data_IF_901698066451
#
_entry.id   IF_901698066451
#
_cell.length_a   1.000
_cell.length_b   1.000
_cell.length_c   1.000
_cell.angle_alpha   90.00
_cell.angle_beta   90.00
_cell.angle_gamma   90.00
#
_symmetry.space_group_name_H-M   'P 1'
#
loop_
_entity.id
_entity.type
_entity.pdbx_description
1 polymer ?
#
# COMPACT_ATOMS: atom_id res chain seq x y z
N UNK A 1 3.54 4.84 -9.98
CA UNK A 1 3.38 4.74 -10.98
C UNK A 1 3.86 5.98 -12.11
N UNK A 2 3.47 7.17 -11.89
CA UNK A 2 3.75 8.12 -13.24
C UNK A 2 4.85 8.24 -13.31
N UNK A 3 5.41 8.89 -12.15
CA UNK A 3 7.28 9.15 -12.27
C UNK A 3 7.63 7.48 -12.95
N UNK A 4 7.60 6.45 -12.75
CA UNK A 4 7.84 5.27 -13.38
C UNK A 4 7.46 5.38 -15.11
N UNK A 5 6.72 5.65 -15.03
CA UNK A 5 6.30 5.08 -16.97
C UNK A 5 6.48 6.43 -17.40
N UNK A 6 7.19 7.62 -16.80
CA UNK A 6 7.60 8.85 -17.71
C UNK A 6 9.27 8.30 -18.16
N UNK A 7 9.96 7.30 -17.27
CA UNK A 7 11.32 7.16 -17.80
C UNK A 7 11.62 6.81 -18.98
N UNK A 8 12.86 7.08 -19.98
CA UNK A 8 12.57 6.85 -21.57
C UNK A 8 12.65 5.19 -21.29
N UNK A 9 13.33 4.27 -20.32
CA UNK A 9 13.12 3.10 -20.89
C UNK A 9 11.95 2.33 -20.59
N UNK A 10 11.00 2.73 -20.30
CA UNK A 10 9.53 2.25 -19.78
C UNK A 10 8.52 3.11 -20.67
N UNK A 11 8.44 4.52 -21.31
CA UNK A 11 7.84 5.22 -21.96
C UNK A 11 7.48 4.67 -22.79
N UNK A 12 8.12 3.78 -23.92
CA UNK A 12 7.97 3.28 -24.98
C UNK A 12 7.31 2.28 -25.14
N UNK A 13 6.57 1.77 -24.00
CA UNK A 13 5.95 0.40 -23.48
C UNK A 13 4.30 0.99 -23.34
N UNK A 14 4.28 2.84 -22.80
CA UNK A 14 3.21 2.92 -22.45
C UNK A 14 2.63 3.94 -23.21
N UNK A 15 1.65 3.37 -24.14
CA UNK A 15 0.53 4.68 -25.05
C UNK A 15 0.11 5.56 -24.17
N UNK A 16 -0.79 4.74 -23.27
CA UNK A 16 -1.90 5.97 -22.19
C UNK A 16 -1.78 5.36 -20.87
N UNK A 17 -1.81 5.91 -19.48
CA UNK A 17 -1.58 6.20 -18.52
C UNK A 17 -2.74 6.56 -18.07
N UNK A 18 -3.85 6.56 -17.53
CA UNK A 18 -4.89 6.69 -16.71
C UNK A 18 -5.33 6.69 -15.30
N UNK A 19 -5.26 7.33 -14.51
CA UNK A 19 -5.19 6.63 -12.89
C UNK A 19 -6.66 7.88 -12.69
N UNK A 20 -7.58 6.76 -11.88
CA UNK A 20 -8.57 6.96 -11.38
C UNK A 20 -8.88 6.42 -9.47
N UNK A 21 -9.51 7.32 -8.71
CA UNK A 21 -9.23 7.18 -7.68
C UNK A 21 -10.86 7.00 -7.43
N UNK A 22 -11.58 5.11 -6.60
CA UNK A 22 -12.73 5.21 -6.22
C UNK A 22 -13.02 5.35 -4.85
N UNK A 23 -12.33 5.60 -3.67
CA UNK A 23 -12.12 5.61 -2.72
C UNK A 23 -12.04 4.12 -2.14
N UNK A 24 -13.01 4.19 -0.83
CA UNK A 24 -13.13 2.34 -0.11
C UNK A 24 -14.07 1.89 -0.97
N UNK A 25 -15.20 2.85 -1.91
CA UNK A 25 -16.27 1.78 -2.29
C UNK A 25 -15.76 0.86 -3.77
N UNK A 26 -16.22 -0.44 -3.24
CA UNK A 26 -15.74 -1.82 -3.86
C UNK A 26 -16.88 -2.01 -5.32
N UNK A 27 -18.25 -1.05 -5.47
CA UNK A 27 -18.79 -0.80 -6.56
C UNK A 27 -18.20 -0.58 -7.68
N UNK A 28 -17.75 1.29 -6.71
CA UNK A 28 -17.25 2.13 -7.79
C UNK A 28 -15.94 1.55 -8.74
N UNK A 29 -15.17 1.06 -7.29
CA UNK A 29 -13.94 0.23 -8.16
C UNK A 29 -14.28 -0.74 -9.65
N UNK A 30 -15.31 -1.95 -9.08
CA UNK A 30 -15.75 -2.87 -9.86
C UNK A 30 -15.55 -1.82 -11.25
N UNK A 31 -16.73 -0.68 -11.12
CA UNK A 31 -17.32 0.12 -12.60
C UNK A 31 -15.94 0.27 -13.22
N UNK A 32 -14.85 0.68 -12.27
CA UNK A 32 -14.35 1.79 -13.08
C UNK A 32 -13.28 0.78 -13.82
N UNK A 33 -12.76 -0.52 -13.40
CA UNK A 33 -12.04 -1.58 -13.94
C UNK A 33 -12.85 -2.41 -15.35
N UNK A 34 -14.40 -2.40 -15.19
CA UNK A 34 -15.09 -2.56 -16.50
C UNK A 34 -15.29 -1.42 -17.48
N UNK A 35 -15.77 -0.08 -16.74
CA UNK A 35 -14.98 0.83 -17.97
C UNK A 35 -13.85 0.73 -18.74
N UNK A 36 -12.72 0.66 -18.05
CA UNK A 36 -11.32 0.68 -18.59
C UNK A 36 -11.23 -0.97 -19.46
N UNK A 37 -11.77 -1.93 -19.00
CA UNK A 37 -11.96 -3.18 -20.18
C UNK A 37 -12.70 -2.74 -21.29
N UNK A 38 -13.95 -2.42 -20.93
CA UNK A 38 -14.66 -1.87 -22.14
C UNK A 38 -14.06 -0.84 -23.31
N UNK A 39 -13.46 0.09 -22.71
CA UNK A 39 -12.51 1.10 -22.91
C UNK A 39 -11.12 0.40 -24.03
N UNK A 40 -10.75 -0.33 -23.56
CA UNK A 40 -10.02 -1.43 -24.34
C UNK A 40 -8.64 -1.26 -23.69
N UNK A 41 -8.17 -0.80 -22.55
CA UNK A 41 -6.92 -0.86 -21.74
C UNK A 41 -6.52 -2.44 -21.77
N UNK A 42 -5.11 -2.35 -22.09
CA UNK A 42 -4.64 -3.80 -21.98
C UNK A 42 -4.12 -4.11 -20.61
N UNK A 43 -4.20 -3.48 -19.63
CA UNK A 43 -3.45 -3.78 -18.80
C UNK A 43 -4.28 -2.64 -17.19
N UNK A 44 -4.51 -3.21 -16.15
CA UNK A 44 -5.16 -2.78 -15.01
C UNK A 44 -4.80 -3.03 -13.96
N UNK A 45 -3.70 -1.92 -13.31
CA UNK A 45 -3.37 -2.02 -12.12
C UNK A 45 -4.17 -1.76 -10.79
N UNK A 46 -4.37 -1.87 -9.67
CA UNK A 46 -5.56 -1.63 -8.76
C UNK A 46 -5.24 -1.44 -7.52
N UNK A 47 -5.41 -1.08 -6.32
CA UNK A 47 -5.33 -1.84 -4.97
C UNK A 47 -6.88 -2.49 -4.54
N UNK A 48 -7.17 -3.11 -4.12
CA UNK A 48 -8.15 -4.34 -3.78
C UNK A 48 -8.75 -3.96 -2.69
N UNK A 49 -9.94 -3.20 -2.77
CA UNK A 49 -10.43 -2.83 -1.80
C UNK A 49 -10.81 -3.66 -0.67
N UNK A 50 -11.46 -4.73 -1.51
CA UNK A 50 -12.10 -6.38 -0.69
C UNK A 50 -11.32 -7.55 -1.55
N UNK A 51 -10.74 -8.22 -0.78
CA UNK A 51 -9.60 -9.78 -0.95
C UNK A 51 -11.05 -10.72 -2.17
N UNK A 52 -12.29 -10.68 -2.03
CA UNK A 52 -13.35 -11.46 -2.36
C UNK A 52 -13.63 -11.16 -3.83
N UNK A 53 -14.17 -9.57 -3.84
CA UNK A 53 -15.16 -9.04 -4.71
C UNK A 53 -15.21 -9.07 -6.14
N UNK A 54 -13.95 -9.77 -6.50
CA UNK A 54 -13.17 -8.80 -7.69
C UNK A 54 -13.70 -10.28 -9.39
N UNK A 55 -14.30 -11.33 -8.34
CA UNK A 55 -13.99 -12.48 -9.66
C UNK A 55 -14.75 -12.76 -10.46
N UNK A 56 -16.52 -11.71 -10.84
CA UNK A 56 -16.61 -11.38 -12.06
C UNK A 56 -15.84 -10.75 -13.31
N UNK A 57 -15.31 -9.52 -12.37
CA UNK A 57 -14.35 -8.79 -13.09
C UNK A 57 -12.95 -9.68 -13.49
N UNK A 58 -12.45 -10.26 -12.96
CA UNK A 58 -11.48 -11.65 -13.26
C UNK A 58 -11.92 -12.01 -14.76
N UNK A 59 -12.91 -12.56 -14.53
CA UNK A 59 -13.64 -13.60 -15.43
C UNK A 59 -13.66 -13.03 -16.99
N UNK A 60 -14.40 -11.36 -16.61
CA UNK A 60 -14.78 -10.85 -18.05
C UNK A 60 -12.87 -10.41 -18.12
N UNK A 61 -12.03 -9.82 -17.94
CA UNK A 61 -10.64 -9.28 -17.98
C UNK A 61 -9.84 -10.78 -18.98
N UNK A 62 -9.99 -11.94 -18.34
CA UNK A 62 -9.95 -12.84 -18.97
C UNK A 62 -10.32 -13.28 -20.62
N UNK A 63 -11.74 -13.06 -20.70
CA UNK A 63 -12.22 -13.26 -22.02
C UNK A 63 -11.99 -11.97 -22.69
N UNK A 64 -11.57 -10.70 -22.55
CA UNK A 64 -11.02 -9.83 -22.76
C UNK A 64 -9.55 -9.75 -23.33
N UNK A 65 -8.97 -10.35 -22.92
CA UNK A 65 -7.44 -10.58 -22.94
C UNK A 65 -6.95 -9.12 -21.93
N UNK A 66 -7.32 -8.81 -21.41
CA UNK A 66 -7.05 -7.51 -20.55
C UNK A 66 -6.70 -7.82 -19.05
N UNK A 67 -4.89 -7.43 -18.72
CA UNK A 67 -4.91 -8.22 -17.55
C UNK A 67 -4.44 -6.99 -16.45
N UNK A 68 -4.91 -7.70 -15.19
CA UNK A 68 -5.15 -7.45 -14.00
C UNK A 68 -4.07 -7.95 -13.08
N UNK A 69 -3.83 -6.51 -12.18
CA UNK A 69 -2.60 -6.88 -11.29
C UNK A 69 -2.76 -5.80 -10.00
N UNK A 70 -3.69 -6.86 -9.33
CA UNK A 70 -4.08 -6.06 -7.74
C UNK A 70 -2.79 -5.96 -7.35
N UNK A 71 -2.57 -5.03 -6.28
CA UNK A 71 -1.03 -4.47 -5.71
C UNK A 71 -1.20 -3.67 -4.27
N UNK A 72 -0.28 -3.85 -3.29
CA UNK A 72 -0.84 -3.38 -2.07
C UNK A 72 -1.67 -3.90 -1.07
N UNK A 73 -2.98 -3.93 -1.68
CA UNK A 73 -4.12 -4.52 -1.09
C UNK A 73 -4.42 -6.00 -2.44
N UNK A 74 -4.33 -7.17 -1.46
CA UNK A 74 -4.14 -8.61 -2.90
C UNK A 74 -5.87 -9.07 -3.05
N UNK A 75 -6.17 -10.15 -3.85
CA UNK A 75 -7.28 -10.80 -3.60
C UNK A 75 -6.80 -12.50 -3.28
N UNK A 76 -7.85 -12.79 -2.63
CA UNK A 76 -7.68 -13.87 -2.05
C UNK A 76 -8.05 -15.00 -3.33
N UNK A 77 -7.25 -15.41 -4.26
CA UNK A 77 -7.52 -15.88 -4.98
C UNK A 77 -5.89 -15.97 -6.13
N UNK A 78 -5.66 -17.35 -6.61
CA UNK A 78 -4.38 -17.32 -7.18
C UNK A 78 -4.80 -17.27 -9.07
N UNK A 79 -5.85 -16.89 -9.73
CA UNK A 79 -6.37 -16.46 -10.86
C UNK A 79 -5.33 -15.60 -11.55
N UNK A 80 -4.70 -14.42 -10.84
CA UNK A 80 -3.87 -12.97 -11.34
C UNK A 80 -2.74 -12.97 -10.58
N UNK A 81 -1.92 -11.92 -11.83
CA UNK A 81 -0.84 -11.83 -11.25
C UNK A 81 -0.59 -10.55 -10.13
N UNK A 82 -0.13 -10.72 -8.92
CA UNK A 82 -0.07 -9.97 -7.64
C UNK A 82 0.91 -9.70 -7.13
N UNK A 83 0.99 -8.12 -6.71
CA UNK A 83 2.47 -8.06 -5.60
C UNK A 83 1.94 -7.18 -4.86
N UNK A 84 2.77 -7.91 -3.72
CA UNK A 84 2.55 -7.42 -2.08
C UNK A 84 3.44 -7.69 -1.50
N UNK A 85 3.93 -7.02 0.27
CA UNK A 85 4.66 -7.68 1.07
C UNK A 85 3.72 -8.74 1.65
N UNK A 86 4.60 -9.28 2.22
CA UNK A 86 4.10 -10.57 3.60
C UNK A 86 3.51 -9.50 4.58
N UNK A 87 2.26 -9.41 4.73
CA UNK A 87 1.85 -8.40 5.52
C UNK A 87 1.73 -9.23 7.23
N UNK A 88 1.63 -10.64 6.76
CA UNK A 88 1.87 -11.32 8.60
C UNK A 88 3.19 -10.92 9.22
N UNK A 89 4.35 -11.68 8.36
CA UNK A 89 5.68 -11.54 9.20
C UNK A 89 6.21 -10.24 8.82
N UNK A 90 5.45 -9.24 8.08
CA UNK A 90 5.62 -7.59 8.14
C UNK A 90 5.41 -7.06 10.07
N UNK A 91 4.21 -7.49 10.17
CA UNK A 91 3.56 -6.84 11.55
C UNK A 91 4.41 -7.76 12.42
N UNK A 92 3.93 -9.13 12.13
CA UNK A 92 5.27 -10.04 13.55
C UNK A 92 6.55 -9.52 13.36
N UNK A 93 7.05 -8.48 12.51
CA UNK A 93 8.73 -8.09 12.69
C UNK A 93 8.13 -7.32 13.57
N UNK A 94 7.24 -6.04 13.80
CA UNK A 94 6.77 -5.06 14.31
C UNK A 94 6.25 -5.65 16.07
N UNK A 95 6.04 -6.90 15.97
CA UNK A 95 5.24 -6.99 17.25
C UNK A 95 6.61 -7.59 17.27
N UNK A 96 7.42 -7.96 17.28
CA UNK A 96 8.64 -9.26 18.13
C UNK A 96 9.79 -7.99 19.16
N UNK A 97 10.19 -6.95 17.83
CA UNK A 97 10.41 -5.94 18.44
C UNK A 97 9.81 -4.96 20.03
N UNK A 98 8.84 -4.55 19.31
CA UNK A 98 8.01 -4.42 20.98
C UNK A 98 7.56 -5.49 21.52
N UNK A 99 7.52 -6.66 21.58
CA UNK A 99 7.34 -7.64 22.84
C UNK A 99 8.97 -7.96 23.40
N UNK A 100 10.03 -7.78 22.81
CA UNK A 100 11.48 -7.47 23.08
C UNK A 100 11.69 -6.67 24.33
N UNK A 101 11.26 -5.38 23.59
CA UNK A 101 11.41 -3.99 24.51
C UNK A 101 10.53 -3.77 25.89
N UNK A 102 9.29 -4.45 25.97
CA UNK A 102 8.75 -4.84 27.01
C UNK A 102 9.22 -5.81 27.91
N UNK A 103 10.03 -6.98 27.46
CA UNK A 103 10.87 -7.57 28.16
C UNK A 103 12.02 -6.99 28.97
N UNK A 104 12.86 -6.56 27.98
CA UNK A 104 13.91 -5.67 28.44
C UNK A 104 13.76 -4.51 30.05
N UNK A 105 12.25 -4.06 29.90
CA UNK A 105 11.80 -3.33 30.88
C UNK A 105 11.04 -4.22 32.00
N UNK A 106 10.84 -5.37 32.18
CA UNK A 106 10.57 -6.25 33.09
C UNK A 106 9.11 -6.55 32.90
N UNK A 107 8.21 -5.69 32.13
CA UNK A 107 7.06 -6.30 31.64
C UNK A 107 6.45 -7.76 30.97
N UNK A 108 5.89 -8.66 31.63
CA UNK A 108 5.72 -9.89 30.96
C UNK A 108 4.34 -10.20 31.27
N UNK A 109 3.56 -9.51 32.29
CA UNK A 109 1.94 -9.66 32.57
C UNK A 109 1.30 -8.61 33.06
N UNK A 110 0.36 -8.55 32.84
CA UNK A 110 -0.34 -7.06 32.63
C UNK A 110 -0.17 -6.05 32.12
N UNK A 111 -0.27 -6.37 30.47
CA UNK A 111 0.44 -5.40 29.77
C UNK A 111 -0.64 -4.73 29.12
N UNK A 112 -0.95 -3.79 28.46
CA UNK A 112 -2.14 -3.12 27.81
C UNK A 112 -1.57 -2.89 26.32
N UNK A 113 -1.75 -3.72 25.07
CA UNK A 113 -1.35 -2.65 23.92
C UNK A 113 -2.46 -2.44 23.39
N UNK A 114 -1.95 -1.09 22.82
CA UNK A 114 -3.29 -0.65 21.67
C UNK A 114 -2.88 -0.85 20.58
N UNK A 115 -3.87 -1.96 19.78
CA UNK A 115 -3.67 -2.14 18.42
C UNK A 115 -4.44 -0.93 17.25
N UNK A 116 -3.67 -0.41 16.54
CA UNK A 116 -4.69 0.94 15.92
C UNK A 116 -4.67 -0.10 14.52
N UNK A 117 -5.79 -0.25 13.92
CA UNK A 117 -5.86 -1.05 12.50
C UNK A 117 -6.08 -0.03 11.26
N UNK A 118 -6.32 -1.00 10.09
CA UNK A 118 -6.45 -0.03 8.80
C UNK A 118 -7.98 0.49 8.64
N UNK A 119 -8.11 0.24 7.31
CA UNK A 119 -9.41 0.18 7.01
C UNK A 119 -10.01 -1.51 7.09
N UNK A 120 -11.42 -1.72 7.65
CA UNK A 120 -11.74 -3.16 7.59
C UNK A 120 -12.17 -3.70 6.66
N UNK A 121 -12.09 -5.04 6.35
CA UNK A 121 -12.56 -5.89 5.19
C UNK A 121 -11.10 -5.88 3.96
N UNK A 122 -10.44 -5.09 4.68
CA UNK A 122 -8.86 -5.39 3.58
C UNK A 122 -7.97 -6.56 3.93
N UNK A 123 -7.18 -7.09 2.74
CA UNK A 123 -6.56 -7.63 2.99
C UNK A 123 -5.10 -7.91 4.06
N UNK A 124 -4.44 -6.27 3.57
CA UNK A 124 -3.50 -5.76 4.73
C UNK A 124 -3.51 -5.37 5.70
N UNK A 125 -4.96 -4.83 6.21
CA UNK A 125 -5.67 -4.90 7.54
C UNK A 125 -5.61 -6.56 8.30
N UNK A 126 -6.29 -7.10 7.65
CA UNK A 126 -6.54 -8.03 8.19
C UNK A 126 -5.37 -8.87 8.32
N UNK A 127 -4.17 -9.01 7.27
CA UNK A 127 -3.07 -9.86 7.86
C UNK A 127 -2.29 -9.31 8.96
N UNK A 128 -1.86 -8.03 8.62
CA UNK A 128 -1.19 -7.52 9.52
C UNK A 128 -1.94 -7.66 11.01
N UNK A 129 -3.31 -7.43 11.43
CA UNK A 129 -3.47 -8.29 12.70
C UNK A 129 -3.10 -9.14 12.98
N UNK A 130 -3.67 -10.13 11.95
CA UNK A 130 -3.23 -11.16 12.30
C UNK A 130 -1.83 -11.86 12.67
N UNK A 131 -0.43 -11.05 12.07
CA UNK A 131 0.63 -11.14 12.61
C UNK A 131 0.77 -10.15 14.11
N UNK A 132 0.43 -9.35 14.09
CA UNK A 132 0.24 -8.82 15.98
C UNK A 132 -0.25 -10.10 16.77
N UNK A 133 -1.44 -10.19 16.35
CA UNK A 133 -1.94 -11.31 17.51
C UNK A 133 -1.16 -12.28 17.35
N UNK A 134 -0.59 -13.16 16.72
CA UNK A 134 0.48 -14.22 16.73
C UNK A 134 1.73 -13.83 17.40
N UNK A 135 2.01 -12.46 17.99
CA UNK A 135 3.02 -12.14 18.96
C UNK A 135 2.26 -11.92 20.10
N UNK A 136 1.64 -11.10 20.42
CA UNK A 136 0.58 -10.53 21.35
C UNK A 136 -0.32 -11.53 21.81
N UNK A 137 -1.22 -12.46 21.42
CA UNK A 137 -2.23 -13.10 21.92
C UNK A 137 -1.32 -14.40 23.17
N UNK A 138 -1.45 -13.49 24.41
CA UNK A 138 -0.58 -14.33 25.49
C UNK A 138 -1.42 -13.82 26.71
N UNK A 139 -0.98 -15.03 27.64
CA UNK A 139 -1.85 -14.74 29.04
C UNK A 139 -1.33 -13.81 29.49
N UNK A 140 -2.00 -12.67 30.20
CA UNK A 140 -1.72 -11.49 31.11
C UNK A 140 -1.55 -10.04 29.72
N UNK A 141 -2.06 -10.38 28.69
CA UNK A 141 -1.43 -9.21 27.52
C UNK A 141 -3.24 -8.87 27.63
N UNK A 142 -3.28 -7.97 27.67
CA UNK A 142 -4.75 -7.09 26.67
C UNK A 142 -4.89 -6.14 26.14
N UNK A 143 -5.46 -6.38 24.93
CA UNK A 143 -5.42 -5.69 23.42
C UNK A 143 -6.72 -4.79 23.60
N UNK A 144 -6.18 -3.78 23.35
CA UNK A 144 -7.53 -2.85 23.26
C UNK A 144 -7.27 -2.09 21.31
N UNK A 145 -8.19 -2.47 20.84
CA UNK A 145 -8.51 -2.27 19.40
C UNK A 145 -9.44 -1.02 18.76
N UNK A 146 -8.48 -0.58 18.20
CA UNK A 146 -9.45 1.03 17.71
C UNK A 146 -9.30 0.99 15.83
N UNK A 147 -9.48 1.45 15.30
CA UNK A 147 -9.81 1.53 13.49
C UNK A 147 -9.43 3.00 13.41
N UNK A 148 -8.46 2.92 13.05
CA UNK A 148 -7.43 4.12 12.47
C UNK A 148 -8.13 4.80 11.04
N UNK A 149 -8.14 3.80 9.77
CA UNK A 149 -8.41 3.88 8.53
C UNK A 149 -7.47 4.13 7.81
N UNK A 150 -6.04 3.71 8.45
CA UNK A 150 -4.84 4.56 7.55
C UNK A 150 -4.29 6.08 7.37
N UNK A 151 -5.62 6.77 8.43
CA UNK A 151 -5.71 8.36 8.40
C UNK A 151 -4.77 9.37 9.41
N UNK A 152 -4.10 9.45 9.66
CA UNK A 152 -3.26 10.57 10.68
C UNK A 152 -4.00 10.98 11.32
N UNK A 153 -4.90 11.40 11.03
CA UNK A 153 -5.90 12.49 11.47
C UNK A 153 -6.34 12.05 12.56
N UNK A 154 -7.35 10.87 11.59
CA UNK A 154 -8.44 10.20 12.24
C UNK A 154 -7.81 8.79 13.55
N UNK A 155 -6.21 8.37 13.24
CA UNK A 155 -5.56 7.76 14.09
C UNK A 155 -5.52 8.53 15.42
N UNK A 156 -5.29 9.79 15.61
CA UNK A 156 -4.72 10.28 16.33
C UNK A 156 -6.15 10.60 17.31
N UNK A 157 -7.32 10.68 16.69
CA UNK A 157 -8.68 10.76 17.34
C UNK A 157 -8.84 9.36 18.43
N UNK A 158 -8.99 8.15 17.83
CA UNK A 158 -9.40 7.10 18.26
C UNK A 158 -8.23 6.73 19.07
N UNK A 159 -7.44 6.77 18.94
CA UNK A 159 -5.95 6.88 20.09
C UNK A 159 -6.24 7.79 21.00
N UNK A 160 -6.38 9.19 20.80
CA UNK A 160 -6.78 10.09 22.29
C UNK A 160 -7.97 9.61 22.98
N UNK A 161 -9.35 9.01 22.36
CA UNK A 161 -10.58 8.25 22.68
C UNK A 161 -10.01 7.37 23.18
N UNK A 162 -9.38 6.11 23.01
CA UNK A 162 -8.97 4.88 23.87
C UNK A 162 -7.95 4.83 25.10
N UNK A 163 -6.92 6.19 24.96
CA UNK A 163 -6.25 7.10 26.21
C UNK A 163 -7.30 7.74 27.15
N UNK A 164 -8.16 7.73 26.93
CA UNK A 164 -8.83 8.83 27.73
C UNK A 164 -10.33 7.45 28.20
N UNK A 165 -10.21 6.76 27.50
CA UNK A 165 -11.13 5.30 27.95
C UNK A 165 -10.66 4.35 28.40
N UNK A 166 -9.32 3.92 28.43
CA UNK A 166 -8.59 2.63 29.05
C UNK A 166 -7.35 3.39 29.73
N UNK A 167 -7.13 4.61 29.58
CA UNK A 167 -5.80 5.18 30.73
C UNK A 167 -4.80 4.61 29.90
N UNK A 168 -3.77 4.26 30.54
CA UNK A 168 -2.30 3.81 30.25
C UNK A 168 -2.36 2.36 29.49
N UNK A 169 -1.30 3.10 28.19
CA UNK A 169 -0.70 1.38 27.50
C UNK A 169 0.56 1.25 27.58
N UNK A 170 0.79 0.07 27.62
CA UNK A 170 2.31 -0.58 27.84
C UNK A 170 2.80 -1.00 26.29
N UNK A 171 2.25 -0.31 25.59
CA UNK A 171 2.65 -0.92 23.63
C UNK A 171 1.90 0.06 22.86
N UNK A 172 2.08 -0.20 21.73
CA UNK A 172 1.78 0.36 20.53
C UNK A 172 1.84 -0.34 19.07
N UNK A 173 0.86 -0.95 18.36
CA UNK A 173 1.23 -1.49 17.59
C UNK A 173 0.16 -0.90 16.34
N UNK A 174 0.68 0.28 15.41
CA UNK A 174 0.39 1.14 14.97
C UNK A 174 0.44 0.08 13.20
N UNK A 175 -0.80 0.20 12.26
CA UNK A 175 -0.68 -0.20 10.79
C UNK A 175 -0.10 0.94 10.27
N UNK A 176 -0.76 1.87 10.15
CA UNK A 176 0.13 3.36 9.69
C UNK A 176 -1.15 4.85 10.74
N UNK A 177 -0.18 5.80 10.34
CA UNK A 177 -0.63 6.96 10.91
C UNK A 177 0.01 7.03 12.33
N UNK A 178 1.15 6.70 12.73
CA UNK A 178 2.02 6.30 13.87
C UNK A 178 2.35 8.47 14.19
N UNK A 179 2.61 9.12 13.69
CA UNK A 179 1.95 10.58 14.04
C UNK A 179 0.88 11.07 14.59
N UNK A 180 -0.03 10.17 14.09
CA UNK A 180 -1.26 10.79 15.01
C UNK A 180 -0.91 9.52 16.53
N UNK A 181 -0.70 8.81 16.41
CA UNK A 181 -0.08 8.02 17.85
C UNK A 181 0.23 9.22 18.77
N UNK A 182 1.48 9.58 18.05
CA UNK A 182 2.83 10.05 19.12
C UNK A 182 1.49 11.68 19.22
N UNK A 183 1.59 12.27 18.99
CA UNK A 183 0.58 13.73 18.97
C UNK A 183 -0.39 13.28 20.48
N UNK A 184 -1.12 12.08 20.07
CA UNK A 184 -2.17 11.73 20.97
C UNK A 184 -1.62 11.31 22.09
N UNK A 185 -0.61 10.53 22.03
CA UNK A 185 0.32 10.37 23.94
C UNK A 185 0.97 11.35 23.97
N UNK A 186 1.30 12.60 23.31
CA UNK A 186 1.92 13.64 23.71
C UNK A 186 0.62 14.43 24.82
N UNK A 187 -0.47 14.31 24.24
CA UNK A 187 -1.73 15.37 24.73
C UNK A 187 -2.15 15.06 25.58
N UNK A 188 -2.18 13.66 25.64
CA UNK A 188 -2.80 12.90 27.26
C UNK A 188 -1.34 13.13 28.40
N UNK A 189 -0.40 13.32 27.63
CA UNK A 189 0.68 13.45 29.32
C UNK A 189 0.68 12.01 29.65
N UNK A 190 1.14 10.81 28.30
CA UNK A 190 1.94 9.61 28.38
C UNK A 190 2.75 9.65 28.07
N UNK A 191 3.37 8.59 28.99
CA UNK A 191 4.86 8.24 28.27
C UNK A 191 4.97 7.65 26.88
N UNK A 192 5.92 7.87 26.25
CA UNK A 192 6.28 6.97 25.03
C UNK A 192 6.42 5.57 25.29
N UNK A 193 5.70 4.92 25.00
CA UNK A 193 6.39 3.59 24.98
C UNK A 193 6.65 2.86 23.89
N UNK A 194 7.08 1.75 23.70
CA UNK A 194 7.28 0.79 23.20
C UNK A 194 6.30 0.95 21.70
N UNK A 195 6.84 1.32 20.12
CA UNK A 195 5.59 1.17 19.55
C UNK A 195 6.52 0.37 18.28
N UNK A 196 5.71 0.10 17.87
CA UNK A 196 5.51 -0.35 15.69
C UNK A 196 4.98 0.10 15.16
N UNK A 197 5.44 1.35 14.25
CA UNK A 197 5.59 2.17 13.29
C UNK A 197 5.48 2.22 11.89
N UNK A 198 4.82 2.92 11.01
CA UNK A 198 4.61 2.97 9.95
C UNK A 198 6.02 3.70 9.28
N UNK A 199 5.93 3.92 7.71
CA UNK A 199 7.28 4.34 7.19
C UNK A 199 7.32 6.13 6.36
N UNK A 200 5.95 6.79 7.17
CA UNK A 200 6.11 7.93 6.81
C UNK A 200 6.94 8.77 7.33
N UNK A 201 7.27 9.59 6.56
CA UNK A 201 8.95 10.84 6.93
C UNK A 201 8.27 11.49 8.32
N UNK A 202 7.15 11.80 8.29
CA UNK A 202 6.59 12.41 9.70
C UNK A 202 6.24 11.70 10.83
N UNK A 203 6.34 10.32 10.82
CA UNK A 203 6.21 9.35 12.01
C UNK A 203 7.41 8.92 12.27
N UNK A 204 8.45 8.89 11.44
CA UNK A 204 10.35 8.53 11.76
C UNK A 204 10.37 9.89 12.79
N UNK A 205 10.55 11.03 11.86
CA UNK A 205 11.28 12.16 12.62
C UNK A 205 9.97 12.43 13.54
N UNK A 206 9.09 12.05 14.25
CA UNK A 206 8.51 12.26 15.12
C UNK A 206 9.01 11.53 16.35
N UNK A 207 9.16 10.81 15.80
CA UNK A 207 9.42 9.17 16.73
C UNK A 207 10.87 9.75 17.36
N UNK A 208 11.48 10.24 16.39
CA UNK A 208 12.63 10.12 16.70
C UNK A 208 13.10 11.59 18.01
N UNK A 209 12.55 12.41 17.55
CA UNK A 209 12.10 13.77 17.86
C UNK A 209 11.26 13.73 19.59
N UNK A 210 11.07 12.71 19.95
CA UNK A 210 10.25 12.94 20.77
C UNK A 210 10.81 11.14 21.51
N UNK A 211 11.94 10.66 21.14
CA UNK A 211 12.34 9.85 22.38
C UNK A 211 11.84 8.31 22.21
N UNK A 212 10.55 7.89 21.38
CA UNK A 212 9.82 7.05 21.14
C UNK A 212 10.78 5.87 20.82
N UNK A 213 10.66 4.77 21.90
CA UNK A 213 11.29 3.41 21.51
C UNK A 213 10.91 2.64 20.21
N UNK A 214 11.05 2.74 19.03
CA UNK A 214 10.39 2.26 18.11
C UNK A 214 11.21 1.59 17.18
N UNK A 215 9.89 0.65 16.52
CA UNK A 215 10.69 -0.03 14.55
C UNK A 215 9.77 0.64 13.82
N UNK A 216 10.57 1.12 12.88
CA UNK A 216 9.82 1.53 11.93
C UNK A 216 9.61 0.83 10.60
N UNK A 217 8.56 -0.15 9.96
CA UNK A 217 8.41 -0.95 9.01
C UNK A 217 7.75 -0.48 7.95
N UNK A 218 8.15 -0.35 6.95
CA UNK A 218 7.84 0.24 5.52
C UNK A 218 7.29 -0.62 4.40
N UNK A 219 5.81 -0.12 3.79
CA UNK A 219 5.40 -0.40 3.31
C UNK A 219 5.96 0.53 1.58
N UNK A 220 6.54 0.09 0.78
CA UNK A 220 6.92 1.07 -0.26
C UNK A 220 5.87 1.14 -1.09
N UNK A 221 5.33 2.93 -1.56
CA UNK A 221 4.76 3.04 -2.45
C UNK A 221 5.27 2.49 -4.02
N UNK A 222 6.58 2.43 -3.89
CA UNK A 222 7.53 1.87 -5.09
C UNK A 222 6.84 0.57 -5.87
N UNK A 223 5.86 0.13 -4.88
CA UNK A 223 5.49 -1.66 -5.07
C UNK A 223 4.43 -0.98 -6.35
N UNK A 224 4.09 -0.26 -6.47
CA UNK A 224 2.85 0.20 -7.78
C UNK A 224 3.98 0.29 -9.03
N UNK A 225 5.18 0.79 -9.09
CA UNK A 225 5.95 0.88 -10.31
C UNK A 225 6.35 -1.48 -10.72
N UNK A 226 6.54 -1.69 -9.51
CA UNK A 226 6.48 -3.46 -9.89
C UNK A 226 5.10 -3.97 -10.63
N UNK A 227 4.17 -3.28 -10.01
CA UNK A 227 2.92 -4.03 -10.28
C UNK A 227 2.66 -3.18 -11.98
N UNK A 228 3.07 -2.07 -11.96
CA UNK A 228 3.12 -1.69 -13.37
C UNK A 228 4.23 -2.67 -14.78
N UNK A 229 5.18 -2.88 -14.12
CA UNK A 229 6.30 -3.33 -14.83
C UNK A 229 6.09 -4.92 -14.89
N UNK A 230 5.41 -5.73 -13.81
CA UNK A 230 4.61 -6.76 -14.06
C UNK A 230 3.69 -6.93 -15.44
N UNK A 231 2.54 -6.10 -15.28
CA UNK A 231 1.62 -6.24 -15.97
C UNK A 231 2.35 -5.90 -17.20
N UNK A 232 3.19 -4.89 -18.06
CA UNK A 232 4.11 -4.62 -18.91
C UNK A 232 4.59 -6.21 -19.80
N UNK A 233 5.57 -6.78 -18.77
CA UNK A 233 5.80 -8.33 -18.80
C UNK A 233 4.98 -9.40 -19.50
N UNK A 234 3.54 -9.56 -18.65
CA UNK A 234 2.43 -10.30 -18.88
C UNK A 234 2.31 -9.27 -20.19
N UNK A 235 1.88 -8.64 -21.17
CA UNK A 235 1.40 -8.51 -22.09
C UNK A 235 2.59 -8.60 -23.30
N UNK A 236 4.00 -8.66 -22.82
CA UNK A 236 4.72 -9.05 -23.73
C UNK A 236 4.62 -10.62 -23.94
N UNK A 237 4.49 -11.15 -23.02
CA UNK A 237 3.93 -12.55 -23.14
C UNK A 237 5.37 -13.63 -22.39
N UNK A 238 5.79 -13.14 -21.13
CA UNK A 238 6.47 -13.21 -20.10
C UNK A 238 5.08 -13.84 -19.15
N UNK A 239 5.94 -15.06 -18.97
CA UNK A 239 5.51 -15.89 -17.53
C UNK A 239 6.14 -14.86 -16.21
N UNK A 240 5.25 -14.87 -15.10
CA UNK A 240 5.71 -14.40 -14.19
C UNK A 240 4.36 -15.19 -12.62
N UNK A 241 5.36 -15.28 -11.33
CA UNK A 241 4.73 -16.01 -10.41
C UNK A 241 3.49 -15.37 -10.55
N UNK A 242 2.38 -16.37 -9.46
CA UNK A 242 1.02 -15.83 -9.28
C UNK A 242 1.30 -14.41 -7.94
N UNK A 243 2.34 -14.77 -7.23
CA UNK A 243 2.47 -13.53 -6.24
C UNK A 243 3.84 -13.07 -6.05
N UNK A 244 3.76 -12.16 -6.66
CA UNK A 244 5.68 -11.24 -6.16
C UNK A 244 5.41 -10.02 -4.70
N UNK A 245 6.18 -11.18 -3.61
CA UNK A 245 6.28 -10.83 -2.60
C UNK A 245 7.58 -9.92 -2.30
N UNK A 246 7.52 -9.14 -2.17
CA UNK A 246 7.95 -7.40 -2.09
C UNK A 246 8.70 -7.70 -0.97
N UNK A 247 10.20 -7.49 -0.54
CA UNK A 247 10.33 -7.86 0.60
C UNK A 247 10.71 -6.45 1.54
N UNK A 248 10.40 -6.50 3.04
CA UNK A 248 9.74 -5.53 4.10
C UNK A 248 10.89 -4.77 5.12
N UNK A 249 11.54 -4.04 4.64
CA UNK A 249 12.22 -3.32 5.24
C UNK A 249 11.97 -2.59 6.60
N UNK A 250 12.60 -3.06 7.78
CA UNK A 250 12.50 -2.55 9.17
C UNK A 250 13.60 -1.94 9.63
N UNK A 251 13.58 -0.24 10.19
CA UNK A 251 14.71 0.57 10.73
C UNK A 251 14.19 0.51 12.59
N UNK A 252 15.06 -0.26 13.03
CA UNK A 252 15.15 0.36 14.32
C UNK A 252 15.29 1.61 14.97
N UNK A 253 14.24 2.43 15.61
CA UNK A 253 14.71 3.70 16.21
C UNK A 253 15.88 4.81 16.56
N UNK A 254 16.85 3.26 17.15
CA UNK A 254 18.06 3.66 17.59
C UNK A 254 19.08 3.74 15.86
N UNK A 255 18.86 3.02 15.21
CA UNK A 255 19.39 3.47 14.06
C UNK A 255 18.77 4.52 12.54
N UNK A 256 18.03 5.17 13.68
CA UNK A 256 17.53 6.00 12.46
C UNK A 256 18.44 7.35 11.97
N UNK A 257 18.59 7.55 10.90
CA UNK A 257 19.51 8.57 10.69
C UNK A 257 18.64 10.10 9.81
N UNK A 258 18.58 11.23 9.61
CA UNK A 258 18.26 12.14 9.04
C UNK A 258 19.08 11.93 7.37
N UNK A 259 18.54 12.43 7.10
CA UNK A 259 18.87 12.41 5.45
C UNK A 259 18.99 10.17 5.01
N UNK A 260 18.85 9.68 5.39
CA UNK A 260 18.72 8.44 4.94
C UNK A 260 17.20 7.55 5.41
N UNK A 261 17.15 7.64 6.67
CA UNK A 261 15.75 7.07 7.00
C UNK A 261 14.51 7.99 6.94
N UNK A 262 14.76 9.06 7.54
CA UNK A 262 13.80 10.75 7.30
C UNK A 262 14.22 11.44 6.35
N UNK A 263 13.80 12.70 6.42
CA UNK A 263 13.98 13.32 5.19
C UNK A 263 13.51 14.63 5.60
N UNK A 264 13.69 15.68 6.97
CA UNK A 264 13.59 16.68 7.12
C UNK A 264 13.38 17.96 6.14
N UNK A 265 13.29 18.04 5.30
CA UNK A 265 13.05 18.89 4.15
C UNK A 265 11.94 18.59 3.00
N UNK A 266 11.25 17.33 3.26
CA UNK A 266 10.58 16.89 2.75
C UNK A 266 8.68 16.73 3.40
N UNK A 267 8.00 16.70 2.90
CA UNK A 267 6.49 16.74 3.71
C UNK A 267 6.55 15.71 4.50
N UNK A 268 5.58 15.74 5.85
CA UNK A 268 5.66 14.57 6.69
C UNK A 268 4.93 13.41 6.41
N UNK A 269 3.70 13.78 4.98
CA UNK A 269 3.70 12.52 4.39
C UNK A 269 4.21 11.98 2.98
N UNK A 270 4.97 12.69 3.04
CA UNK A 270 6.36 11.73 2.17
C UNK A 270 6.70 9.90 2.55
N UNK A 271 6.52 9.09 1.91
CA UNK A 271 6.49 7.77 2.04
C UNK A 271 8.34 7.88 1.62
N UNK A 272 8.75 7.20 2.48
CA UNK A 272 10.54 6.96 2.17
C UNK A 272 11.16 5.88 1.40
N UNK A 273 9.74 4.95 1.32
CA UNK A 273 10.57 3.78 0.68
C UNK A 273 10.00 3.91 -1.33
N UNK A 274 10.96 4.51 -1.36
CA UNK A 274 11.40 4.79 -3.29
C UNK A 274 11.32 3.62 -3.91
N UNK A 275 11.57 2.89 -3.84
CA UNK A 275 12.44 1.91 -4.28
C UNK A 275 12.72 0.36 -3.97
N UNK A 276 12.41 -0.82 -4.86
CA UNK A 276 13.00 -1.67 -4.58
C UNK A 276 14.24 -1.92 -5.24
N UNK A 277 15.72 -1.78 -5.34
CA UNK A 277 16.66 -2.00 -5.90
C UNK A 277 16.97 -2.87 -7.14
N UNK A 278 16.91 -4.05 -6.57
CA UNK A 278 16.67 -5.24 -6.94
C UNK A 278 15.42 -5.47 -7.96
N UNK A 279 14.56 -4.95 -8.17
CA UNK A 279 13.23 -4.93 -9.56
C UNK A 279 13.68 -3.51 -10.11
N UNK A 280 14.14 -1.78 -9.82
CA UNK A 280 14.40 -0.80 -10.47
C UNK A 280 15.04 0.05 -9.43
N UNK A 281 15.61 0.88 -10.07
CA UNK A 281 16.54 2.09 -9.75
C UNK A 281 15.12 3.16 -9.19
N UNK A 282 15.52 3.08 -7.72
CA UNK A 282 14.58 3.52 -6.77
C UNK A 282 14.12 4.99 -7.78
N UNK A 283 13.07 5.97 -7.34
CA UNK A 283 12.70 6.77 -7.64
C UNK A 283 13.32 8.13 -6.49
N UNK A 284 13.69 8.54 -7.45
CA UNK A 284 14.01 10.31 -6.23
C UNK A 284 13.14 11.11 -6.24
N UNK A 285 12.90 11.59 -4.95
CA UNK A 285 11.76 12.83 -4.55
C UNK A 285 11.25 13.73 -5.75
N UNK A 286 12.61 14.14 -6.79
CA UNK A 286 12.10 14.92 -7.44
C UNK A 286 11.73 14.46 -8.96
N UNK A 287 11.79 12.85 -9.60
CA UNK A 287 10.74 11.86 -10.26
C UNK A 287 9.47 12.42 -9.49
N UNK A 288 9.22 12.16 -8.35
CA UNK A 288 8.17 11.80 -7.99
C UNK A 288 7.31 13.22 -7.58
N UNK A 289 7.76 14.30 -7.45
CA UNK A 289 7.41 16.04 -7.07
C UNK A 289 6.94 16.44 -8.37
N UNK A 290 7.76 16.29 -9.54
CA UNK A 290 7.62 16.50 -10.73
C UNK A 290 5.90 16.33 -11.52
N UNK A 291 5.44 15.41 -11.07
CA UNK A 291 4.07 14.64 -11.56
C UNK A 291 2.88 15.33 -10.66
N UNK A 292 2.15 15.57 -11.73
CA UNK A 292 0.64 16.33 -11.66
C UNK A 292 -0.53 15.41 -11.80
N UNK A 293 -1.45 15.70 -11.22
CA UNK A 293 -3.06 15.31 -11.52
C UNK A 293 -3.55 15.26 -12.78
N UNK A 294 -3.01 15.60 -13.80
CA UNK A 294 -3.68 15.78 -15.35
C UNK A 294 -4.54 14.55 -15.91
N UNK A 295 -3.83 13.58 -15.41
CA UNK A 295 -4.69 12.80 -15.95
C UNK A 295 -5.25 11.57 -14.61
N UNK A 296 -5.46 11.80 -13.58
CA UNK A 296 -5.72 11.96 -12.43
C UNK A 296 -7.59 12.06 -12.64
N UNK A 297 -9.05 11.41 -13.04
CA UNK A 297 -10.48 11.73 -12.81
C UNK A 297 -10.76 11.10 -11.56
N UNK A 298 -11.02 12.34 -10.68
CA UNK A 298 -11.39 12.23 -9.17
C UNK A 298 -12.84 12.02 -9.88
N UNK A 299 -13.96 11.71 -9.06
CA UNK A 299 -15.31 11.46 -8.86
C UNK A 299 -16.24 12.78 -9.15
N UNK A 300 -15.79 13.11 -10.72
CA UNK A 300 -16.86 14.50 -10.63
C UNK A 300 -18.65 13.97 -11.00
N UNK A 301 -19.01 14.12 -9.60
CA UNK A 301 -20.64 13.58 -9.75
C UNK A 301 -21.25 13.47 -11.05
N UNK A 302 -21.71 12.12 -11.44
CA UNK A 302 -22.48 12.10 -12.60
C UNK A 302 -23.81 13.42 -12.47
N UNK A 303 -23.99 14.48 -13.80
CA UNK A 303 -24.88 14.94 -13.69
C UNK A 303 -26.20 14.63 -13.99
N UNK A 304 -27.34 15.25 -12.75
CA UNK A 304 -28.45 14.43 -12.88
C UNK A 304 -28.77 15.62 -14.26
N UNK A 305 -29.84 15.61 -15.14
CA UNK A 305 -29.96 16.52 -16.15
C UNK A 305 -30.94 17.31 -16.43
N UNK A 306 -30.40 18.87 -16.63
CA UNK A 306 -30.85 19.99 -16.79
C UNK A 306 -30.20 20.60 -17.34
N UNK A 307 -30.47 21.04 -18.18
CA UNK A 307 -29.75 22.32 -18.88
C UNK A 307 -30.47 24.17 -18.70
N UNK A 308 -29.75 24.90 -19.61
CA UNK A 308 -28.30 25.21 -19.79
C UNK A 308 -27.41 26.45 -19.38
N UNK A 309 -26.41 27.20 -19.77
CA UNK A 309 -25.61 28.06 -20.19
C UNK A 309 -24.40 28.59 -20.18
N UNK A 310 -23.97 28.50 -21.40
CA UNK A 310 -22.48 29.24 -22.35
C UNK A 310 -21.13 28.14 -21.14
N UNK A 311 -20.55 27.81 -22.64
CA UNK A 311 -19.51 28.04 -23.56
C UNK A 311 -18.52 28.43 -23.86
N UNK A 312 -17.37 27.37 -24.55
CA UNK A 312 -17.28 27.72 -26.11
C UNK A 312 -16.33 26.08 -26.07
N UNK A 313 -16.91 26.17 -27.46
CA UNK A 313 -16.39 24.37 -28.13
C UNK A 313 -14.86 24.52 -28.52
N UNK A 314 -13.91 23.43 -29.17
CA UNK A 314 -14.33 22.02 -29.58
C UNK A 314 -12.85 21.54 -29.46
N UNK A 315 -13.01 20.60 -30.01
CA UNK A 315 -12.56 19.91 -31.03
C UNK A 315 -12.60 18.37 -30.60
N UNK A 316 -12.96 17.41 -31.79
CA UNK A 316 -13.60 16.03 -32.22
C UNK A 316 -11.56 15.71 -32.62
N UNK A 317 -11.33 14.24 -32.44
CA UNK A 317 -11.30 13.49 -33.87
C UNK A 317 -10.17 11.92 -33.69
N UNK A 318 -11.44 10.81 -34.06
CA UNK A 318 -11.06 9.88 -34.56
C UNK A 318 -10.34 9.07 -34.54
N UNK A 319 -10.49 7.87 -34.12
CA UNK A 319 -9.89 6.73 -34.03
C UNK A 319 -9.30 5.96 -35.14
N UNK A 320 -8.04 5.50 -34.95
CA UNK A 320 -7.76 4.56 -35.66
C UNK A 320 -7.06 2.92 -35.26
N UNK A 321 -7.91 1.95 -35.39
CA UNK A 321 -7.31 0.85 -35.04
C UNK A 321 -6.59 0.54 -35.60
N UNK A 322 -5.32 -1.06 -35.16
CA UNK A 322 -4.95 -1.70 -35.79
C UNK A 322 -4.79 -3.18 -35.36
N UNK A 323 -5.12 -4.14 -35.95
CA UNK A 323 -6.07 -5.37 -36.06
C UNK A 323 -4.93 -6.02 -34.78
N UNK A 324 -6.09 -7.01 -34.04
CA UNK A 324 -5.77 -7.75 -33.41
C UNK A 324 -5.29 -9.55 -34.04
N UNK A 325 -3.96 -9.30 -33.82
CA UNK A 325 -3.13 -10.96 -34.57
C UNK A 325 -3.76 -11.72 -33.36
N UNK A 326 -4.40 -12.76 -33.51
CA UNK A 326 -4.28 -14.10 -33.27
C UNK A 326 -4.80 -14.91 -31.94
N UNK A 327 -6.03 -15.13 -31.73
CA UNK A 327 -5.84 -16.44 -30.65
C UNK A 327 -5.35 -16.99 -30.62
N UNK A 328 -4.11 -17.69 -29.52
CA UNK A 328 -3.47 -18.78 -29.15
C UNK A 328 -4.13 -19.39 -27.80
N UNK A 329 -4.64 -20.94 -27.88
CA UNK A 329 -4.90 -21.19 -26.39
C UNK A 329 -3.84 -21.44 -25.93
N UNK A 330 -3.20 -21.37 -24.69
CA UNK A 330 -2.16 -21.66 -24.12
C UNK A 330 -2.71 -23.79 -23.52
N UNK A 331 -1.65 -24.81 -24.04
CA UNK A 331 -1.29 -25.79 -23.48
C UNK A 331 -0.11 -25.64 -22.01
N UNK A 332 -0.53 -26.23 -20.99
CA UNK A 332 0.33 -26.74 -19.91
C UNK A 332 1.82 -26.81 -20.08
N UNK A 333 3.05 -26.05 -19.33
CA UNK A 333 3.56 -26.65 -18.61
C UNK A 333 4.97 -26.48 -19.25
N UNK A 334 6.05 -25.71 -18.89
CA UNK A 334 7.56 -26.28 -18.59
C UNK A 334 8.17 -25.62 -18.14
N UNK A 335 9.07 -26.02 -17.10
CA UNK A 335 10.10 -25.29 -15.81
C UNK A 335 11.02 -24.85 -16.62
N UNK A 336 11.21 -23.14 -16.63
CA UNK A 336 12.68 -22.90 -16.90
C UNK A 336 13.06 -21.58 -15.86
N UNK A 337 14.09 -21.51 -15.20
CA UNK A 337 14.16 -21.08 -13.60
C UNK A 337 14.18 -19.59 -14.22
N UNK A 338 13.51 -18.86 -13.25
CA UNK A 338 13.53 -17.66 -13.08
C UNK A 338 14.48 -17.23 -12.39
N UNK A 339 15.35 -15.70 -12.77
CA UNK A 339 16.45 -15.37 -11.27
C UNK A 339 16.11 -14.72 -10.51
N UNK A 340 15.53 -14.87 -9.16
CA UNK A 340 14.45 -14.15 -8.46
C UNK A 340 15.54 -12.66 -8.62
N UNK A 341 14.28 -11.49 -7.87
CA UNK A 341 15.05 -11.00 -7.05
C UNK A 341 15.77 -11.16 -5.89
N UNK A 342 16.88 -11.89 -5.84
CA UNK A 342 17.49 -12.65 -4.30
C UNK A 342 17.14 -11.31 -3.45
N UNK A 343 16.77 -11.67 -2.20
CA UNK A 343 17.32 -11.19 -0.87
C UNK A 343 18.45 -11.82 -0.41
N UNK A 344 19.18 -11.07 -0.26
CA UNK A 344 20.89 -11.14 0.05
C UNK A 344 20.64 -11.75 1.50
N UNK A 345 20.76 -12.62 2.24
CA UNK A 345 21.07 -13.56 3.35
C UNK A 345 22.77 -13.02 3.49
N UNK A 346 22.48 -12.60 4.94
CA UNK A 346 23.22 -11.93 5.88
C UNK A 346 25.06 -11.36 5.18
#
# INVERSE_FOLDING_TARGET
>A
MKAWAARPENAANIKELKVVSTGADVAAQIAAIDNFIAAGFDAISFIAVNPTAFDAVIKRAERTGTVLVPFDNILDTDKVFQVNQKQIEFEETKGKYVWAQLEAAGKTKGIRVLEVRGLPGNSVDRDRSIGMHKVFDREGVEIVTVVGNWDTGTVQKVVADALAAHGKFDAVMSQHGGQGVINAFKAAGHEMVPMGLDGENGTRRMAVENKVPFISVEQHPAMSAVAMDGAVKLLQGHELPVLVALPSTGVLGADMKAGEHYFPDLPASFNTGTGYPACFKPLTPDELFKQNSDNTQGTKRWPRSGKPGCGHRSSQVNFMAIPRRGRRTYPYVAWWPWAPCRAGRP
#
